data_IF_396794611988
#
_entry.id   IF_396794611988
#
_cell.length_a   1.000
_cell.length_b   1.000
_cell.length_c   1.000
_cell.angle_alpha   90.00
_cell.angle_beta   90.00
_cell.angle_gamma   90.00
#
_symmetry.space_group_name_H-M   'P 1'
#
loop_
_entity.id
_entity.type
_entity.pdbx_description
1 polymer ?
#
# COMPACT_ATOMS: atom_id res chain seq x y z
N UNK A 1 -29.10 18.02 10.15
CA UNK A 1 -28.05 19.12 10.69
C UNK A 1 -27.77 19.01 12.08
N UNK A 2 -26.81 17.80 12.11
CA UNK A 2 -26.16 18.05 14.00
C UNK A 2 -24.67 18.08 13.66
N UNK A 3 -23.90 19.23 13.44
CA UNK A 3 -22.54 19.30 13.59
C UNK A 3 -22.11 19.20 14.96
N UNK A 4 -22.15 17.90 15.00
CA UNK A 4 -20.67 17.46 15.38
C UNK A 4 -19.19 18.11 15.53
N UNK A 5 -18.72 19.10 15.46
CA UNK A 5 -17.87 19.89 15.91
C UNK A 5 -17.31 19.49 16.48
N UNK A 6 -16.69 18.14 16.81
CA UNK A 6 -16.62 17.69 17.53
C UNK A 6 -14.69 18.49 17.84
N UNK A 7 -14.60 19.57 18.54
CA UNK A 7 -13.09 20.65 18.71
C UNK A 7 -12.25 19.50 18.10
N UNK A 8 -11.39 19.50 16.93
CA UNK A 8 -9.89 19.09 16.90
C UNK A 8 -9.42 19.91 18.75
N UNK A 9 -9.56 19.27 19.72
CA UNK A 9 -8.38 19.26 20.64
C UNK A 9 -7.20 18.69 20.45
N UNK A 10 -6.37 19.43 19.90
CA UNK A 10 -4.98 18.67 19.72
C UNK A 10 -4.92 17.74 20.12
N UNK A 11 -4.81 16.78 19.77
CA UNK A 11 -4.29 15.06 19.99
C UNK A 11 -2.86 15.29 19.82
N UNK A 12 -2.23 17.09 20.72
CA UNK A 12 -1.12 16.74 21.27
C UNK A 12 0.13 15.63 21.58
N UNK A 13 0.66 15.01 21.03
CA UNK A 13 1.28 14.01 20.94
C UNK A 13 2.10 13.92 22.22
N UNK A 14 1.35 12.72 23.78
CA UNK A 14 2.05 13.26 24.49
C UNK A 14 2.95 12.80 24.94
N UNK A 15 4.57 12.97 25.64
CA UNK A 15 4.90 12.57 25.25
C UNK A 15 5.78 11.13 25.21
N UNK A 16 4.34 10.61 25.84
CA UNK A 16 4.45 8.71 25.85
C UNK A 16 4.09 8.35 24.71
N UNK A 17 3.55 8.99 23.70
CA UNK A 17 3.07 8.56 22.66
C UNK A 17 4.28 8.48 21.31
N UNK A 18 4.91 9.98 21.68
CA UNK A 18 6.55 10.12 20.71
C UNK A 18 7.34 8.37 21.21
N UNK A 19 7.42 8.58 22.41
CA UNK A 19 8.56 7.78 22.72
C UNK A 19 7.70 6.19 22.15
N UNK A 20 6.86 5.49 22.09
CA UNK A 20 5.91 4.48 21.59
C UNK A 20 6.37 4.61 20.02
N UNK A 21 5.92 6.17 19.40
CA UNK A 21 6.22 5.86 17.71
C UNK A 21 7.67 5.32 17.80
N UNK A 22 9.17 5.92 18.37
CA UNK A 22 10.28 6.21 18.40
C UNK A 22 10.93 4.26 18.28
N UNK A 23 9.92 3.67 19.59
CA UNK A 23 10.45 2.13 19.91
C UNK A 23 9.88 1.21 18.88
N UNK A 24 8.53 1.67 17.98
CA UNK A 24 8.28 1.22 16.93
C UNK A 24 8.78 1.57 15.82
N UNK A 25 9.10 2.46 15.49
CA UNK A 25 10.33 2.80 14.12
C UNK A 25 11.46 1.76 14.19
N UNK A 26 12.15 1.65 15.44
CA UNK A 26 13.69 1.39 16.32
C UNK A 26 13.27 -0.59 15.94
N UNK A 27 12.10 -1.32 16.55
CA UNK A 27 12.13 -2.16 16.13
C UNK A 27 11.78 -3.07 14.58
N UNK A 28 10.99 -1.50 13.97
CA UNK A 28 11.09 -2.42 12.19
C UNK A 28 12.40 -2.04 11.83
N UNK A 29 13.35 -1.11 12.22
CA UNK A 29 14.72 -0.86 11.89
C UNK A 29 15.73 -1.93 12.32
N UNK A 30 15.39 -2.46 13.44
CA UNK A 30 16.25 -3.51 14.28
C UNK A 30 16.08 -4.43 13.64
N UNK A 31 14.56 -5.11 13.08
CA UNK A 31 14.70 -5.89 11.83
C UNK A 31 15.31 -6.21 10.41
N UNK A 32 15.04 -5.03 10.28
CA UNK A 32 15.57 -4.65 8.65
C UNK A 32 17.14 -4.41 8.57
N UNK A 33 17.73 -4.27 9.98
CA UNK A 33 19.36 -3.83 9.99
C UNK A 33 19.99 -5.32 10.20
N UNK A 34 18.96 -6.35 11.22
CA UNK A 34 19.17 -7.93 11.19
C UNK A 34 19.24 -8.24 9.42
N UNK A 35 18.80 -7.78 8.44
CA UNK A 35 18.50 -8.60 7.48
C UNK A 35 19.83 -8.32 6.79
N UNK A 36 20.12 -7.02 6.66
CA UNK A 36 20.68 -6.38 6.03
C UNK A 36 22.59 -6.47 6.21
N UNK A 37 22.89 -6.39 7.90
CA UNK A 37 23.83 -6.95 8.78
C UNK A 37 24.30 -8.16 8.47
N UNK A 38 23.72 -9.53 8.97
CA UNK A 38 23.80 -10.54 8.65
C UNK A 38 23.88 -11.13 7.70
N UNK A 39 23.33 -10.47 6.67
CA UNK A 39 23.15 -10.78 4.85
C UNK A 39 24.49 -10.66 4.13
N UNK A 40 25.65 -9.47 4.86
CA UNK A 40 26.58 -9.67 4.06
C UNK A 40 27.59 -10.70 3.59
N UNK A 41 28.39 -10.82 2.99
CA UNK A 41 29.66 -12.29 3.00
C UNK A 41 30.71 -12.41 4.19
N UNK A 42 31.18 -10.81 4.14
CA UNK A 42 31.79 -10.35 5.26
C UNK A 42 31.46 -11.01 6.55
N UNK A 43 30.19 -10.60 7.02
CA UNK A 43 29.44 -10.98 8.13
C UNK A 43 28.88 -12.30 8.59
N UNK A 44 28.66 -12.68 7.44
CA UNK A 44 28.23 -14.12 6.87
C UNK A 44 29.08 -15.29 7.42
N UNK A 45 30.71 -15.04 7.59
CA UNK A 45 31.70 -16.40 7.73
C UNK A 45 31.60 -16.76 9.38
N UNK A 46 31.62 -15.29 10.24
CA UNK A 46 31.26 -15.39 11.84
C UNK A 46 29.93 -16.35 12.26
N UNK A 47 29.03 -15.00 11.54
CA UNK A 47 27.69 -15.52 12.09
C UNK A 47 26.52 -16.02 11.05
N UNK A 48 26.41 -17.06 10.85
CA UNK A 48 25.84 -17.87 9.64
C UNK A 48 24.37 -18.40 10.06
N UNK A 49 23.65 -17.13 10.19
CA UNK A 49 22.45 -17.17 10.40
C UNK A 49 21.78 -17.83 9.16
N UNK A 50 21.23 -19.04 9.27
CA UNK A 50 20.31 -19.28 7.92
C UNK A 50 19.36 -18.12 7.31
N UNK A 51 18.99 -18.43 6.21
CA UNK A 51 18.01 -17.52 5.69
C UNK A 51 16.76 -17.34 5.74
N UNK A 52 16.76 -18.58 6.37
CA UNK A 52 14.79 -18.04 7.13
C UNK A 52 14.82 -17.69 8.53
N UNK A 53 15.90 -17.49 9.47
CA UNK A 53 16.03 -16.79 10.56
C UNK A 53 16.08 -15.56 10.11
N UNK A 54 16.91 -14.99 9.45
CA UNK A 54 17.14 -13.62 9.16
C UNK A 54 15.44 -13.03 8.66
N UNK A 55 14.61 -13.81 7.99
CA UNK A 55 13.22 -13.54 7.41
C UNK A 55 12.81 -13.69 8.31
N UNK A 56 12.91 -14.50 9.54
CA UNK A 56 11.66 -14.25 10.73
C UNK A 56 12.05 -13.18 11.33
N UNK A 57 13.44 -12.45 11.86
CA UNK A 57 13.76 -11.80 12.29
C UNK A 57 12.94 -10.29 12.04
N UNK A 58 12.42 -10.05 10.84
CA UNK A 58 12.29 -9.15 10.13
C UNK A 58 10.69 -8.93 10.29
N UNK A 59 10.25 -10.20 10.48
CA UNK A 59 8.71 -10.52 10.84
C UNK A 59 8.68 -10.52 12.34
N UNK A 60 9.17 -10.57 13.07
CA UNK A 60 9.40 -10.15 14.41
C UNK A 60 9.22 -8.57 14.81
N UNK A 61 10.50 -8.19 13.84
CA UNK A 61 10.66 -6.40 14.10
C UNK A 61 9.38 -6.04 13.53
N UNK A 62 8.87 -6.41 12.74
CA UNK A 62 7.61 -5.65 11.71
C UNK A 62 6.41 -5.82 12.79
N UNK A 63 6.04 -7.22 13.59
CA UNK A 63 5.01 -7.26 14.51
C UNK A 63 5.20 -7.03 16.02
N UNK A 64 5.99 -6.85 16.43
CA UNK A 64 6.75 -5.94 17.34
C UNK A 64 6.39 -4.58 17.22
N UNK A 65 6.95 -3.95 16.02
CA UNK A 65 6.51 -2.52 16.37
C UNK A 65 5.45 -2.02 15.49
N UNK A 66 4.59 -3.00 15.21
CA UNK A 66 3.29 -2.77 15.17
C UNK A 66 2.23 -3.34 16.08
N UNK A 67 2.84 -4.24 16.92
CA UNK A 67 2.01 -4.27 18.54
C UNK A 67 2.33 -3.08 19.46
N UNK A 68 3.50 -2.57 19.41
CA UNK A 68 3.75 -1.14 20.18
C UNK A 68 3.04 0.10 19.40
N UNK A 69 2.83 0.15 17.89
CA UNK A 69 1.86 1.43 17.78
C UNK A 69 0.51 1.25 17.75
N UNK A 70 -0.06 0.25 17.58
CA UNK A 70 -1.55 -0.12 18.42
C UNK A 70 -1.71 0.14 19.89
N UNK A 71 -0.84 -0.01 20.12
CA UNK A 71 -0.77 0.60 22.11
C UNK A 71 -0.36 2.19 22.43
N UNK A 72 -0.43 2.90 21.34
CA UNK A 72 -0.66 4.12 20.85
C UNK A 72 -1.80 5.11 21.34
N UNK A 73 -1.93 6.27 21.46
CA UNK A 73 -3.29 6.78 20.95
C UNK A 73 -3.94 7.22 19.62
N UNK A 74 -3.31 7.13 18.35
CA UNK A 74 -3.62 7.18 17.51
C UNK A 74 -3.86 5.41 16.92
N UNK A 75 -3.34 4.58 17.56
CA UNK A 75 -3.37 3.38 17.18
C UNK A 75 -5.10 2.90 17.65
N UNK A 76 -5.28 3.42 19.26
CA UNK A 76 -6.88 3.65 19.45
C UNK A 76 -7.84 3.59 18.35
N UNK A 77 -7.68 4.82 17.91
CA UNK A 77 -7.92 6.37 16.81
C UNK A 77 -8.35 5.41 15.57
N UNK A 78 -7.42 5.06 15.08
CA UNK A 78 -7.23 3.83 14.13
C UNK A 78 -7.93 3.07 14.22
N UNK A 79 -8.08 1.45 14.91
CA UNK A 79 -8.82 0.58 15.04
C UNK A 79 -10.75 0.83 15.25
N UNK A 80 -11.30 2.63 16.17
CA UNK A 80 -12.34 2.64 16.24
C UNK A 80 -12.88 3.61 14.50
N UNK A 81 -11.74 4.00 14.13
CA UNK A 81 -11.75 4.45 12.18
C UNK A 81 -12.04 2.80 11.75
N UNK A 82 -11.68 1.99 11.61
CA UNK A 82 -11.61 0.97 10.86
C UNK A 82 -12.72 0.27 11.26
N UNK A 83 -13.11 0.48 12.51
CA UNK A 83 -14.80 -0.19 12.60
C UNK A 83 -16.15 0.36 12.26
N UNK A 84 -15.94 2.25 12.27
CA UNK A 84 -16.80 2.69 11.59
C UNK A 84 -16.60 2.97 10.08
N UNK A 85 -15.83 2.45 9.21
CA UNK A 85 -15.43 2.28 8.24
C UNK A 85 -15.90 0.85 7.62
N UNK A 86 -16.11 -0.03 8.38
CA UNK A 86 -16.68 -1.47 8.14
C UNK A 86 -18.49 -1.37 8.35
N UNK A 87 -18.60 -0.30 9.42
CA UNK A 87 -20.21 -0.02 9.29
C UNK A 87 -20.80 0.55 7.79
N UNK A 88 -19.82 1.90 7.73
CA UNK A 88 -20.07 2.45 6.67
C UNK A 88 -20.18 1.58 5.14
N UNK A 89 -19.17 0.89 5.22
CA UNK A 89 -18.94 -0.18 3.84
C UNK A 89 -20.35 -1.31 3.51
N UNK A 90 -20.99 -1.67 5.05
CA UNK A 90 -22.01 -2.21 4.44
C UNK A 90 -23.32 -1.02 4.17
N UNK A 91 -23.20 -0.07 4.17
CA UNK A 91 -23.95 0.76 4.00
C UNK A 91 -23.94 1.13 2.01
N UNK A 92 -22.94 0.74 1.37
CA UNK A 92 -22.39 0.56 -0.15
C UNK A 92 -23.11 -0.36 -0.88
N UNK A 93 -23.87 -0.22 -1.50
CA UNK A 93 -24.90 -1.19 -2.42
C UNK A 93 -24.06 -1.19 -3.43
N UNK A 94 -23.42 -2.64 -3.61
CA UNK A 94 -22.60 -3.17 -4.46
C UNK A 94 -22.95 -3.77 -5.81
N UNK A 95 -22.52 -3.20 -7.10
CA UNK A 95 -23.53 -3.15 -8.24
C UNK A 95 -23.86 -4.82 -8.00
N UNK A 96 -24.85 -5.11 -8.84
CA UNK A 96 -25.08 -6.64 -8.86
C UNK A 96 -24.41 -7.22 -10.09
N UNK A 97 -24.46 -9.16 -10.39
CA UNK A 97 -23.23 -9.42 -11.14
C UNK A 97 -23.90 -8.59 -12.41
N UNK A 98 -24.90 -8.46 -13.29
CA UNK A 98 -25.62 -7.91 -14.28
C UNK A 98 -25.45 -6.56 -14.44
N UNK A 99 -25.33 -5.76 -13.70
CA UNK A 99 -24.51 -4.30 -13.49
C UNK A 99 -22.72 -4.44 -14.06
N UNK A 100 -22.45 -5.03 -13.00
CA UNK A 100 -20.73 -5.65 -13.00
C UNK A 100 -20.23 -5.87 -14.82
N UNK A 101 -21.45 -6.38 -14.91
CA UNK A 101 -20.94 -7.18 -16.21
C UNK A 101 -21.37 -6.15 -17.36
N UNK A 102 -22.41 -4.96 -17.48
CA UNK A 102 -22.72 -4.67 -18.42
C UNK A 102 -21.61 -3.43 -18.43
N UNK A 103 -21.19 -2.60 -16.90
CA UNK A 103 -19.75 -1.68 -17.12
C UNK A 103 -18.33 -2.22 -17.42
N UNK A 104 -18.61 -3.29 -17.31
CA UNK A 104 -17.55 -4.24 -17.78
C UNK A 104 -17.04 -3.65 -19.08
N UNK A 105 -18.97 -4.41 -20.02
CA UNK A 105 -19.34 -4.19 -21.22
C UNK A 105 -18.83 -2.94 -21.77
N UNK A 106 -19.16 -1.92 -21.83
CA UNK A 106 -18.87 -0.71 -21.93
C UNK A 106 -17.42 -0.30 -21.53
N UNK A 107 -16.92 -0.90 -20.84
CA UNK A 107 -15.12 -0.51 -21.11
C UNK A 107 -14.54 -1.25 -22.17
N UNK A 108 -14.97 -2.49 -22.34
CA UNK A 108 -13.91 -3.61 -23.17
C UNK A 108 -14.43 -2.61 -24.57
N UNK A 109 -15.27 -2.16 -25.23
CA UNK A 109 -15.99 -1.68 -26.26
C UNK A 109 -14.79 -0.48 -26.33
N UNK A 110 -15.11 0.79 -24.92
CA UNK A 110 -14.45 1.63 -25.33
C UNK A 110 -12.63 1.64 -25.73
N UNK A 111 -12.16 0.48 -24.76
CA UNK A 111 -10.65 0.07 -25.13
C UNK A 111 -10.83 -0.55 -26.61
N UNK A 112 -11.50 -0.92 -27.17
CA UNK A 112 -11.30 -1.72 -28.60
C UNK A 112 -11.45 -0.58 -29.26
N UNK A 113 -12.28 0.38 -29.24
CA UNK A 113 -12.34 1.54 -30.58
C UNK A 113 -11.16 2.32 -30.20
N UNK A 114 -10.40 2.86 -29.30
CA UNK A 114 -9.57 3.57 -29.04
C UNK A 114 -8.15 2.58 -29.06
N UNK A 115 -8.25 1.43 -29.16
CA UNK A 115 -7.20 0.61 -29.41
C UNK A 115 -6.76 0.69 -30.95
N UNK A 116 -7.65 0.28 -32.01
CA UNK A 116 -7.86 0.14 -33.15
C UNK A 116 -7.95 1.56 -33.38
N UNK A 117 -8.42 2.75 -32.98
CA UNK A 117 -8.19 4.09 -33.30
C UNK A 117 -6.32 4.36 -33.42
N UNK A 118 -5.91 4.10 -32.45
CA UNK A 118 -4.75 4.20 -31.95
C UNK A 118 -3.82 3.16 -33.31
N UNK A 119 -3.65 2.22 -33.30
CA UNK A 119 -3.56 1.04 -33.87
C UNK A 119 -3.66 1.55 -35.57
N UNK A 120 -4.60 1.99 -35.94
CA UNK A 120 -4.56 2.95 -37.41
C UNK A 120 -3.64 3.95 -37.93
N UNK A 121 -3.46 4.53 -36.47
CA UNK A 121 -2.65 5.99 -36.67
C UNK A 121 -1.38 5.66 -36.81
N UNK A 122 -0.87 4.78 -35.76
CA UNK A 122 -0.08 3.93 -35.96
C UNK A 122 0.98 3.38 -37.07
N UNK A 123 -0.26 2.83 -37.64
CA UNK A 123 -0.33 2.17 -38.96
C UNK A 123 0.00 3.17 -40.48
N UNK A 124 -1.05 4.13 -40.07
CA UNK A 124 -0.66 5.02 -41.21
C UNK A 124 0.06 6.08 -41.19
N UNK A 125 0.96 6.75 -39.72
CA UNK A 125 1.95 7.15 -39.85
C UNK A 125 3.34 6.31 -40.12
N UNK A 126 3.41 5.23 -39.50
CA UNK A 126 4.48 4.33 -40.39
C UNK A 126 4.88 4.54 -41.67
N UNK A 127 3.14 4.34 -42.33
CA UNK A 127 3.48 4.19 -43.89
C UNK A 127 4.03 5.60 -44.51
N UNK A 128 3.37 6.18 -43.89
CA UNK A 128 3.77 7.57 -44.45
C UNK A 128 5.51 8.34 -44.37
N UNK A 129 5.72 7.49 -42.92
CA UNK A 129 7.24 7.52 -42.84
C UNK A 129 7.68 7.18 -43.66
N UNK A 130 7.83 5.51 -44.02
CA UNK A 130 8.15 4.74 -45.08
C UNK A 130 8.34 5.29 -46.31
N UNK A 131 7.32 5.88 -47.18
CA UNK A 131 7.41 6.89 -47.87
C UNK A 131 7.91 7.76 -47.96
N UNK A 132 7.34 8.71 -47.11
CA UNK A 132 8.31 9.79 -47.11
C UNK A 132 10.06 9.65 -46.77
N UNK A 133 10.93 8.68 -46.49
CA UNK A 133 12.43 8.27 -46.27
C UNK A 133 12.76 7.89 -47.36
N UNK A 134 11.86 7.41 -48.41
CA UNK A 134 12.51 6.79 -49.93
C UNK A 134 12.78 5.53 -50.22
N UNK A 135 12.08 4.85 -48.85
CA UNK A 135 11.73 3.15 -49.54
C UNK A 135 10.45 3.43 -50.06
#
# INVERSE_FOLDING_TARGET
MNSKIEHSKDNASTGGDIVKYAAATILVLAGLFAWYWFGTPEHASQSAWAGPLRGLAVVVGLVAGVGVFLMTGKGRDTREFLSESRFELRKVVWPTRQEAIRMTWVVIVVVIILSLLLGGFDFLIQKATQWFLGR
#
